data_IF_801945014317
#
_entry.id   IF_801945014317
#
_cell.length_a   1.000
_cell.length_b   1.000
_cell.length_c   1.000
_cell.angle_alpha   90.00
_cell.angle_beta   90.00
_cell.angle_gamma   90.00
#
_symmetry.space_group_name_H-M   'P 1'
#
loop_
_entity.id
_entity.type
_entity.pdbx_description
1 polymer ?
#
# COMPACT_ATOMS: atom_id res chain seq x y z
N UNK A 1 63.97 6.62 3.27
CA UNK A 1 63.39 5.14 3.15
C UNK A 1 62.27 5.80 4.68
N UNK A 2 61.12 6.35 3.76
CA UNK A 2 60.09 6.57 4.44
C UNK A 2 59.21 5.51 4.34
N UNK A 3 58.38 5.12 5.38
CA UNK A 3 58.15 3.85 5.94
C UNK A 3 56.48 4.21 5.96
N UNK A 4 55.30 4.78 5.29
CA UNK A 4 54.26 5.39 5.37
C UNK A 4 53.56 4.44 5.86
N UNK A 5 52.94 4.59 7.02
CA UNK A 5 51.70 3.65 7.55
C UNK A 5 50.45 3.59 6.84
N UNK A 6 49.89 2.59 5.79
CA UNK A 6 48.69 3.10 5.32
C UNK A 6 47.33 2.53 5.78
N UNK A 7 46.91 3.48 6.62
CA UNK A 7 45.65 3.42 7.31
C UNK A 7 44.39 3.04 6.63
N UNK A 8 44.64 1.57 6.44
CA UNK A 8 43.02 0.74 5.64
C UNK A 8 42.09 0.93 6.68
N UNK A 9 41.38 1.94 6.43
CA UNK A 9 40.28 2.48 6.41
C UNK A 9 39.40 1.82 5.69
N UNK A 10 38.91 0.62 5.84
CA UNK A 10 37.98 0.06 4.78
C UNK A 10 36.57 0.33 4.89
N UNK A 11 35.70 1.11 4.49
CA UNK A 11 34.80 1.96 4.71
C UNK A 11 33.45 0.08 4.06
N UNK A 12 32.87 0.30 4.89
CA UNK A 12 32.01 -1.36 5.03
C UNK A 12 31.10 -0.79 3.65
N UNK A 13 31.58 -1.15 2.51
CA UNK A 13 30.59 -1.20 1.54
C UNK A 13 28.96 -1.79 1.94
N UNK A 14 28.49 -1.23 2.32
CA UNK A 14 26.71 -1.67 2.98
C UNK A 14 26.31 -1.76 1.60
N UNK A 15 26.31 -2.69 0.44
CA UNK A 15 25.37 -3.55 -0.46
C UNK A 15 24.43 -4.60 0.40
N UNK A 16 23.41 -3.80 1.25
CA UNK A 16 22.48 -4.29 1.81
C UNK A 16 22.23 -5.68 0.55
N UNK A 17 21.88 -7.23 1.14
CA UNK A 17 21.52 -8.23 -0.32
C UNK A 17 19.57 -7.67 0.00
N UNK A 18 19.89 -7.94 -1.75
CA UNK A 18 18.43 -7.61 -2.36
C UNK A 18 17.87 -8.66 -1.57
N UNK A 19 17.05 -8.45 -1.26
CA UNK A 19 15.86 -9.11 0.21
C UNK A 19 15.39 -10.36 -0.53
N UNK A 20 15.76 -11.36 0.12
CA UNK A 20 14.87 -12.65 0.58
C UNK A 20 13.58 -12.49 0.14
N UNK A 21 12.77 -11.69 0.48
CA UNK A 21 11.25 -11.35 0.24
C UNK A 21 10.82 -10.85 -0.70
N UNK A 22 11.45 -10.38 -1.87
CA UNK A 22 11.19 -10.56 -2.94
C UNK A 22 11.22 -11.67 -3.81
N UNK A 23 12.39 -12.73 -3.79
CA UNK A 23 12.49 -13.94 -4.32
C UNK A 23 11.43 -14.98 -3.35
N UNK A 24 10.57 -14.71 -2.50
CA UNK A 24 9.54 -15.44 -1.91
C UNK A 24 8.80 -16.06 -3.46
N UNK A 25 8.43 -17.33 -3.31
CA UNK A 25 7.31 -17.78 -4.53
C UNK A 25 6.53 -17.20 -3.98
N UNK A 26 5.85 -16.96 -2.65
CA UNK A 26 4.54 -16.39 -2.49
C UNK A 26 4.10 -14.96 -2.56
N UNK A 27 5.23 -14.27 -2.32
CA UNK A 27 5.02 -13.17 -2.75
C UNK A 27 4.97 -12.83 -4.16
N UNK A 28 5.99 -13.47 -4.96
CA UNK A 28 6.04 -13.56 -6.31
C UNK A 28 4.36 -13.51 -6.69
N UNK A 29 3.97 -14.85 -6.65
CA UNK A 29 2.67 -15.28 -7.14
C UNK A 29 1.22 -14.23 -6.57
N UNK A 30 1.82 -13.84 -5.42
CA UNK A 30 0.40 -12.58 -5.18
C UNK A 30 0.32 -11.48 -5.68
N UNK A 31 1.55 -10.85 -5.74
CA UNK A 31 1.92 -9.99 -6.86
C UNK A 31 1.36 -10.12 -8.59
N UNK A 32 1.95 -11.02 -8.67
CA UNK A 32 1.13 -11.42 -10.50
C UNK A 32 -0.54 -11.39 -10.02
N UNK A 33 -1.12 -12.07 -9.07
CA UNK A 33 -2.60 -12.51 -8.72
C UNK A 33 -3.21 -10.92 -8.93
N UNK A 34 -2.73 -10.20 -7.96
CA UNK A 34 -3.27 -8.67 -7.77
C UNK A 34 -3.11 -7.61 -8.94
N UNK A 35 -1.80 -7.66 -10.13
CA UNK A 35 -1.80 -7.29 -10.74
C UNK A 35 -2.59 -8.04 -12.18
N UNK A 36 -3.33 -9.01 -12.00
CA UNK A 36 -4.08 -9.80 -12.70
C UNK A 36 -5.66 -9.22 -12.44
N UNK A 37 -5.67 -9.06 -11.73
CA UNK A 37 -6.91 -8.75 -10.81
C UNK A 37 -7.26 -7.16 -11.10
N UNK A 38 -6.41 -6.19 -11.08
CA UNK A 38 -6.36 -4.83 -11.19
C UNK A 38 -6.69 -4.78 -13.12
N UNK A 39 -5.67 -5.75 -13.87
CA UNK A 39 -6.25 -5.30 -15.18
C UNK A 39 -7.62 -5.63 -15.63
N UNK A 40 -7.98 -7.07 -15.45
CA UNK A 40 -9.52 -7.52 -15.36
C UNK A 40 -10.57 -6.02 -14.87
N UNK A 41 -10.03 -6.06 -13.81
CA UNK A 41 -11.51 -5.37 -13.26
C UNK A 41 -11.47 -3.45 -14.25
N UNK A 42 -9.90 -3.23 -14.68
CA UNK A 42 -9.91 -2.14 -15.42
C UNK A 42 -10.60 -2.25 -16.95
N UNK A 43 -10.36 -3.61 -17.53
CA UNK A 43 -10.98 -3.58 -18.85
C UNK A 43 -12.52 -3.98 -19.08
N UNK A 44 -13.17 -4.83 -18.06
CA UNK A 44 -14.43 -4.80 -17.73
C UNK A 44 -15.70 -4.20 -17.48
N UNK A 45 -14.63 -2.86 -17.80
CA UNK A 45 -15.58 -1.53 -17.80
C UNK A 45 -16.40 -1.12 -19.07
N UNK A 46 -17.37 -1.65 -19.04
CA UNK A 46 -18.62 -1.79 -19.37
C UNK A 46 -19.56 -1.18 -18.87
N UNK A 47 -20.38 0.29 -19.34
CA UNK A 47 -21.44 0.94 -18.48
C UNK A 47 -22.15 0.10 -17.82
N UNK A 48 -22.59 -0.74 -16.40
CA UNK A 48 -23.54 -1.08 -16.17
C UNK A 48 -24.13 -0.12 -14.96
N UNK A 49 -25.34 0.54 -16.10
CA UNK A 49 -25.74 1.51 -15.49
C UNK A 49 -26.69 0.76 -13.78
N UNK A 50 -26.15 1.38 -13.25
CA UNK A 50 -26.27 1.11 -12.13
C UNK A 50 -27.14 1.65 -11.26
N UNK A 51 -28.43 1.85 -10.95
CA UNK A 51 -29.47 2.89 -10.07
C UNK A 51 -28.78 3.85 -9.53
N UNK A 52 -29.20 4.82 -8.81
CA UNK A 52 -29.07 5.73 -7.97
C UNK A 52 -29.84 5.39 -6.26
N UNK A 53 -28.77 5.35 -5.42
CA UNK A 53 -29.60 4.98 -4.55
C UNK A 53 -30.68 5.66 -3.67
N UNK A 54 -31.80 5.02 -3.34
CA UNK A 54 -32.97 5.95 -2.36
C UNK A 54 -32.01 5.74 -1.20
N UNK A 55 -32.35 7.19 -1.06
CA UNK A 55 -32.43 7.41 0.48
C UNK A 55 -33.00 7.13 2.06
N UNK A 56 -32.74 5.60 2.12
CA UNK A 56 -33.42 4.75 3.23
C UNK A 56 -31.95 4.30 4.51
N UNK A 57 -33.08 5.28 5.61
CA UNK A 57 -32.58 4.59 6.94
C UNK A 57 -31.04 4.55 7.18
N UNK A 58 -29.93 5.38 7.91
CA UNK A 58 -28.67 5.20 8.17
C UNK A 58 -28.53 4.90 9.72
N UNK A 59 -28.62 3.02 9.22
CA UNK A 59 -28.26 2.33 10.53
C UNK A 59 -26.79 1.45 9.34
N UNK A 60 -26.02 1.29 10.55
CA UNK A 60 -24.45 0.70 9.33
C UNK A 60 -25.04 -1.03 9.33
N UNK A 61 -25.12 -1.19 7.92
CA UNK A 61 -25.26 -2.54 7.69
C UNK A 61 -24.60 -3.70 8.40
N UNK A 62 -25.56 -4.61 8.39
CA UNK A 62 -24.57 -6.03 8.38
C UNK A 62 -23.66 -6.34 8.35
N UNK A 63 -23.35 -6.35 7.30
CA UNK A 63 -22.08 -6.33 6.39
C UNK A 63 -20.97 -5.40 7.05
N UNK A 64 -21.26 -3.88 7.26
CA UNK A 64 -20.50 -2.99 7.82
C UNK A 64 -19.85 -3.52 8.92
N UNK A 65 -21.17 -4.05 9.84
CA UNK A 65 -20.77 -4.16 11.58
C UNK A 65 -19.97 -5.86 10.88
N UNK A 66 -20.16 -6.54 10.84
CA UNK A 66 -19.40 -7.58 10.26
C UNK A 66 -17.96 -7.13 10.69
N UNK A 67 -17.58 -6.58 8.86
CA UNK A 67 -16.51 -5.47 8.99
C UNK A 67 -15.56 -5.46 9.80
N UNK A 68 -16.13 -4.35 10.51
CA UNK A 68 -15.89 -3.81 12.01
C UNK A 68 -15.39 -4.93 13.31
N UNK A 69 -16.42 -5.79 13.35
CA UNK A 69 -15.59 -6.48 14.53
C UNK A 69 -14.09 -7.41 13.57
N UNK A 70 -14.14 -7.60 12.53
CA UNK A 70 -13.25 -8.49 12.03
C UNK A 70 -11.85 -7.60 12.09
N UNK A 71 -12.52 -6.23 11.81
CA UNK A 71 -10.92 -5.47 11.75
C UNK A 71 -10.60 -5.09 13.06
N UNK A 72 -11.93 -5.16 14.53
CA UNK A 72 -11.21 -4.91 15.46
C UNK A 72 -10.36 -6.50 16.06
N UNK A 73 -10.53 -7.24 15.50
CA UNK A 73 -10.57 -8.48 15.64
C UNK A 73 -8.89 -9.03 15.26
N UNK A 74 -8.61 -8.32 14.43
CA UNK A 74 -7.20 -8.10 13.90
C UNK A 74 -6.42 -7.05 14.61
N UNK A 75 -6.85 -6.04 15.02
CA UNK A 75 -6.24 -5.35 15.99
C UNK A 75 -5.86 -5.58 17.63
N UNK A 76 -6.47 -6.75 17.93
CA UNK A 76 -6.53 -7.52 19.15
C UNK A 76 -4.87 -8.00 19.20
N UNK A 77 -4.34 -8.30 18.40
CA UNK A 77 -2.66 -8.35 18.52
C UNK A 77 -2.09 -7.19 18.95
N UNK A 78 -0.97 -7.50 19.61
CA UNK A 78 0.13 -6.21 19.76
C UNK A 78 0.93 -6.06 18.42
N UNK A 79 1.14 -6.61 18.04
CA UNK A 79 1.68 -6.55 16.70
C UNK A 79 2.08 -5.64 15.48
N UNK A 80 0.19 -6.08 15.24
CA UNK A 80 -0.41 -5.30 14.13
C UNK A 80 -0.97 -3.78 15.09
N UNK A 81 -1.33 -3.68 15.96
CA UNK A 81 -1.22 -2.32 17.03
C UNK A 81 0.02 -2.18 16.47
N UNK A 82 0.74 -1.83 17.19
CA UNK A 82 2.42 -1.69 16.68
C UNK A 82 2.21 -1.10 15.38
N UNK A 83 1.81 -1.97 14.22
CA UNK A 83 1.91 -1.64 12.91
C UNK A 83 0.98 -0.26 12.63
N UNK A 84 0.05 -0.58 13.15
CA UNK A 84 -0.82 0.97 12.94
C UNK A 84 -0.51 2.48 13.66
N UNK A 85 -0.13 1.92 14.77
CA UNK A 85 0.17 3.24 15.48
C UNK A 85 1.99 3.23 14.59
N UNK A 86 2.53 2.65 13.97
CA UNK A 86 3.88 3.42 13.01
C UNK A 86 2.90 3.76 11.85
N UNK A 87 1.89 3.24 11.08
CA UNK A 87 1.28 3.78 10.15
C UNK A 87 1.42 5.00 10.04
N UNK A 88 -0.02 5.89 11.30
CA UNK A 88 -0.03 6.84 11.41
C UNK A 88 0.73 7.68 11.83
N UNK A 89 2.21 7.31 12.51
CA UNK A 89 3.05 8.48 13.13
C UNK A 89 4.14 8.36 11.87
N UNK A 90 4.85 7.40 11.14
CA UNK A 90 5.55 7.51 10.61
C UNK A 90 5.95 7.19 8.39
N UNK A 91 4.54 6.64 7.99
CA UNK A 91 4.03 6.15 7.05
C UNK A 91 2.83 7.49 6.44
N UNK A 92 1.84 7.73 6.76
CA UNK A 92 0.90 8.07 6.66
C UNK A 92 1.59 9.98 6.51
N UNK A 93 2.47 10.13 6.85
CA UNK A 93 3.02 11.49 6.59
C UNK A 93 3.91 11.84 5.38
N UNK A 94 4.40 11.04 5.08
CA UNK A 94 5.24 11.04 3.54
C UNK A 94 3.68 10.55 2.21
N UNK A 95 2.85 10.00 2.36
CA UNK A 95 1.69 9.86 1.88
C UNK A 95 1.12 11.16 1.59
N UNK A 96 0.56 11.65 2.56
CA UNK A 96 0.20 12.90 2.72
C UNK A 96 1.33 13.95 2.46
N UNK A 97 2.57 13.98 1.77
CA UNK A 97 3.51 15.38 1.50
C UNK A 97 2.56 15.73 0.18
N UNK A 98 2.30 16.89 0.65
CA UNK A 98 0.89 18.06 -0.29
C UNK A 98 0.05 17.97 -0.05
N UNK A 99 -0.57 16.92 0.64
CA UNK A 99 -1.97 17.11 0.97
C UNK A 99 -2.42 17.62 2.24
N UNK A 100 -2.71 18.54 2.39
CA UNK A 100 -3.67 19.65 3.23
C UNK A 100 -4.65 18.92 4.36
N UNK A 101 -5.19 17.86 3.40
CA UNK A 101 -5.92 17.28 3.91
C UNK A 101 -5.74 16.40 5.14
N UNK A 102 -4.53 15.58 4.81
CA UNK A 102 -3.59 14.49 5.64
C UNK A 102 -4.79 13.45 4.98
N UNK A 103 -4.95 13.28 4.05
CA UNK A 103 -5.82 11.93 3.30
C UNK A 103 -5.58 10.58 4.08
N UNK A 104 -4.24 10.16 4.14
CA UNK A 104 -3.66 8.92 4.58
C UNK A 104 -3.30 8.74 6.08
N UNK A 105 -3.53 10.13 6.64
CA UNK A 105 -3.09 9.84 8.55
C UNK A 105 -4.07 10.37 8.97
N UNK A 106 -5.42 10.92 8.06
CA UNK A 106 -6.75 10.89 9.03
C UNK A 106 -7.97 10.06 8.31
N UNK A 107 -8.19 10.23 7.08
CA UNK A 107 -8.78 9.63 6.18
C UNK A 107 -8.96 8.18 5.88
N UNK A 108 -7.88 7.85 5.29
CA UNK A 108 -7.34 5.92 5.36
C UNK A 108 -7.43 5.22 6.85
N UNK A 109 -7.04 5.80 8.21
CA UNK A 109 -7.35 4.82 9.00
C UNK A 109 -9.01 5.02 9.55
N UNK A 110 -9.61 5.62 8.99
CA UNK A 110 -11.29 5.90 9.67
C UNK A 110 -11.88 4.95 8.60
N UNK A 111 -11.42 4.77 7.41
CA UNK A 111 -11.98 4.17 6.24
C UNK A 111 -11.28 2.42 6.52
N UNK A 112 -10.29 2.46 7.10
CA UNK A 112 -10.02 1.05 7.37
C UNK A 112 -10.67 0.32 9.02
N UNK A 113 -11.65 1.22 9.26
CA UNK A 113 -12.09 0.42 10.47
C UNK A 113 -13.33 -0.75 10.04
N UNK A 114 -13.98 -0.21 8.96
CA UNK A 114 -14.82 -1.22 8.29
C UNK A 114 -14.77 -1.70 6.82
N UNK A 115 -13.50 -1.20 6.53
CA UNK A 115 -12.56 -2.10 5.75
C UNK A 115 -12.01 -3.16 5.70
N UNK A 116 -11.70 -4.26 6.15
CA UNK A 116 -10.77 -5.29 6.89
C UNK A 116 -9.04 -4.93 5.54
N UNK A 117 -10.19 -5.36 4.04
CA UNK A 117 -9.14 -5.14 3.15
C UNK A 117 -7.98 -4.59 3.21
N UNK A 118 -8.23 -2.81 3.34
CA UNK A 118 -7.64 -1.80 3.46
C UNK A 118 -6.68 -1.22 4.64
N UNK A 119 -7.47 -2.40 6.02
CA UNK A 119 -6.51 -1.72 6.89
C UNK A 119 -5.46 -3.13 6.99
N UNK A 120 -5.62 -4.27 6.11
CA UNK A 120 -4.37 -5.30 5.95
C UNK A 120 -3.49 -4.88 4.85
N UNK A 121 -4.00 -3.84 4.22
CA UNK A 121 -2.90 -3.23 3.21
C UNK A 121 -2.45 -2.30 3.88
N UNK A 122 -2.89 -1.43 4.61
CA UNK A 122 -2.03 -0.32 5.74
C UNK A 122 -0.76 -0.83 6.66
N UNK A 123 -1.38 -2.39 7.30
CA UNK A 123 -0.49 -3.41 8.39
C UNK A 123 0.93 -3.69 7.62
N UNK A 124 0.19 -4.10 6.18
CA UNK A 124 1.39 -4.80 5.47
C UNK A 124 2.90 -3.25 5.24
N UNK A 125 2.06 -2.17 4.80
CA UNK A 125 3.04 -1.01 4.22
C UNK A 125 4.05 -1.17 5.75
N UNK A 126 3.28 -0.60 6.59
CA UNK A 126 3.87 -0.42 8.01
C UNK A 126 4.88 -1.44 8.60
N UNK A 127 4.03 -2.51 8.11
CA UNK A 127 5.62 -3.74 8.37
C UNK A 127 6.71 -3.84 7.80
N UNK A 128 6.24 -3.82 6.29
CA UNK A 128 7.23 -3.73 5.37
C UNK A 128 8.05 -2.55 5.61
N UNK A 129 8.14 -0.97 6.30
CA UNK A 129 8.65 0.35 6.37
C UNK A 129 9.44 -0.16 7.66
N UNK A 130 9.11 -0.81 8.45
CA UNK A 130 9.64 -1.03 9.78
C UNK A 130 10.70 -2.06 9.70
N UNK A 131 10.53 -3.07 8.59
CA UNK A 131 11.49 -4.16 8.46
C UNK A 131 12.82 -3.83 7.68
N UNK A 132 12.93 -2.70 6.81
CA UNK A 132 13.44 -1.94 5.97
C UNK A 132 14.03 -1.08 7.20
N UNK A 133 13.54 -0.43 8.00
CA UNK A 133 14.19 0.64 8.90
C UNK A 133 15.08 0.08 10.05
N UNK A 134 14.91 -1.09 10.65
CA UNK A 134 15.09 -1.53 11.59
C UNK A 134 16.30 -2.90 11.24
N UNK A 135 16.40 -2.89 10.03
CA UNK A 135 17.14 -4.15 9.15
C UNK A 135 17.39 -6.03 9.89
N UNK A 136 16.30 -5.61 10.80
CA UNK A 136 15.39 -7.07 11.63
C UNK A 136 15.32 -8.18 10.65
N UNK A 137 16.09 -9.20 10.45
CA UNK A 137 16.35 -10.19 9.74
C UNK A 137 15.28 -11.02 10.55
N UNK A 138 14.56 -11.16 9.74
CA UNK A 138 13.12 -12.90 10.54
C UNK A 138 11.96 -12.40 10.37
N UNK A 139 11.32 -11.12 10.10
CA UNK A 139 9.97 -10.82 10.56
C UNK A 139 9.55 -11.48 8.79
N UNK A 140 8.40 -11.99 9.01
CA UNK A 140 7.41 -12.30 7.26
C UNK A 140 6.33 -11.09 7.71
N UNK A 141 6.33 -11.11 8.79
CA UNK A 141 4.51 -9.96 9.01
C UNK A 141 4.14 -9.21 7.71
N UNK A 142 5.41 -8.63 6.96
CA UNK A 142 4.76 -8.04 5.92
C UNK A 142 4.05 -9.05 4.75
N UNK A 143 4.68 -10.00 4.58
CA UNK A 143 4.29 -10.64 3.87
C UNK A 143 2.54 -11.30 3.85
N UNK A 144 2.69 -11.88 5.34
CA UNK A 144 0.94 -12.14 5.45
C UNK A 144 0.32 -11.47 5.50
N UNK A 145 0.76 -9.96 6.00
CA UNK A 145 -0.30 -9.20 5.93
C UNK A 145 -0.57 -8.99 4.47
N UNK A 146 0.34 -8.28 3.55
CA UNK A 146 -0.05 -8.58 2.20
C UNK A 146 -0.81 -9.67 1.52
N UNK A 147 -0.84 -10.32 1.73
CA UNK A 147 -1.43 -11.73 1.00
C UNK A 147 -2.58 -11.82 1.74
N UNK A 148 -3.25 -11.40 2.95
CA UNK A 148 -4.17 -11.12 3.48
C UNK A 148 -5.11 -9.95 3.00
N UNK A 149 -4.51 -8.89 2.60
CA UNK A 149 -5.05 -7.80 1.99
C UNK A 149 -5.34 -7.88 0.19
N UNK A 150 -4.40 -9.03 -0.56
CA UNK A 150 -5.38 -9.20 -1.89
C UNK A 150 -6.46 -10.28 -1.53
N UNK A 151 -6.40 -11.37 -0.65
CA UNK A 151 -7.48 -12.20 -0.72
C UNK A 151 -9.01 -11.60 -0.09
N UNK A 152 -8.70 -10.60 0.75
CA UNK A 152 -9.41 -9.60 0.81
C UNK A 152 -10.32 -8.86 -0.39
N UNK A 153 -9.58 -8.39 -0.79
CA UNK A 153 -9.85 -7.07 -1.66
C UNK A 153 -10.27 -7.78 -3.40
N UNK A 154 -10.31 -9.48 -3.46
CA UNK A 154 -10.83 -9.80 -4.41
C UNK A 154 -12.67 -9.87 -4.74
N UNK A 155 -13.21 -9.83 -3.97
CA UNK A 155 -14.34 -9.64 -3.59
C UNK A 155 -14.89 -7.90 -3.91
N UNK A 156 -14.23 -7.31 -3.60
CA UNK A 156 -14.26 -5.16 -3.71
C UNK A 156 -14.16 -5.45 -5.09
N UNK A 157 -12.98 -6.16 -5.94
CA UNK A 157 -13.18 -5.62 -7.02
C UNK A 157 -13.97 -6.04 -8.21
N UNK A 158 -14.73 -7.43 -7.58
CA UNK A 158 -15.96 -7.88 -8.16
C UNK A 158 -17.06 -6.87 -7.84
N UNK A 159 -17.13 -6.32 -6.86
CA UNK A 159 -17.92 -5.53 -6.78
C UNK A 159 -18.14 -4.19 -7.15
N UNK A 160 -16.94 -3.74 -7.73
CA UNK A 160 -16.57 -2.21 -8.09
C UNK A 160 -16.36 -1.50 -7.16
N UNK A 161 -16.55 -1.64 -5.79
CA UNK A 161 -16.23 -0.81 -4.83
C UNK A 161 -14.62 0.35 -4.86
N UNK A 162 -15.01 2.11 -4.88
CA UNK A 162 -14.21 2.33 -4.89
C UNK A 162 -12.96 2.76 -3.86
N UNK A 163 -13.53 2.10 -2.56
CA UNK A 163 -12.75 1.38 -1.85
C UNK A 163 -11.25 0.74 -2.18
N UNK A 164 -11.40 -0.03 -3.30
CA UNK A 164 -10.28 -1.09 -3.98
C UNK A 164 -9.32 0.39 -4.71
N UNK A 165 -9.44 1.56 -5.14
CA UNK A 165 -8.30 2.48 -5.07
C UNK A 165 -7.34 3.04 -4.11
N UNK A 166 -7.23 3.13 -3.00
CA UNK A 166 -6.57 3.33 -2.19
C UNK A 166 -6.11 1.67 -1.57
N UNK A 167 -6.64 1.11 -1.54
CA UNK A 167 -6.31 -0.42 -1.13
C UNK A 167 -4.75 -0.92 -2.49
N UNK A 168 -4.96 -0.52 -3.64
CA UNK A 168 -3.99 -0.74 -4.71
C UNK A 168 -3.35 0.34 -4.79
N UNK A 169 -3.55 1.53 -4.63
CA UNK A 169 -2.30 2.46 -4.29
C UNK A 169 -0.98 1.90 -2.81
N UNK A 170 -1.83 1.63 -1.71
CA UNK A 170 -1.00 1.48 -0.65
C UNK A 170 -0.06 0.35 -0.79
N UNK A 171 -1.27 -0.81 -1.38
CA UNK A 171 -0.14 -2.06 -2.20
C UNK A 171 1.21 -1.36 -2.94
N UNK A 172 1.00 -0.55 -3.87
CA UNK A 172 2.00 -0.08 -4.92
C UNK A 172 2.88 0.60 -3.87
N UNK A 173 2.61 1.52 -2.88
CA UNK A 173 3.44 1.82 -1.88
C UNK A 173 4.59 0.41 -2.07
N UNK A 174 4.16 -0.40 -0.84
CA UNK A 174 4.87 -1.30 -0.66
C UNK A 174 5.61 -2.09 -1.69
N UNK A 175 5.28 -2.61 -2.78
CA UNK A 175 5.81 -3.22 -3.45
C UNK A 175 7.30 -2.24 -4.19
N UNK A 176 7.03 -0.93 -3.93
CA UNK A 176 7.73 -0.19 -4.55
C UNK A 176 9.20 -0.26 -3.43
N UNK A 177 8.79 -0.42 -1.88
CA UNK A 177 9.61 -0.80 -1.28
C UNK A 177 10.54 -2.00 -1.78
N UNK A 178 9.77 -2.79 -2.32
CA UNK A 178 9.81 -4.21 -1.78
C UNK A 178 11.08 -4.96 -3.30
N UNK A 179 10.56 -4.05 -4.32
CA UNK A 179 10.54 -5.26 -5.69
C UNK A 179 11.97 -4.54 -6.58
N UNK A 180 12.49 -4.88 -7.41
CA UNK A 180 12.85 -4.20 -8.85
C UNK A 180 12.31 -2.81 -9.17
N UNK A 181 12.73 -2.16 -10.09
CA UNK A 181 12.26 -0.63 -10.73
C UNK A 181 11.58 -1.23 -11.61
N UNK A 182 11.38 -2.68 -12.29
CA UNK A 182 10.98 -3.33 -13.32
C UNK A 182 9.43 -3.45 -13.01
N UNK A 183 9.34 -4.11 -11.73
CA UNK A 183 7.79 -4.92 -11.31
C UNK A 183 7.04 -4.06 -10.75
N UNK A 184 7.82 -2.84 -10.21
CA UNK A 184 6.74 -2.39 -9.45
C UNK A 184 6.03 -1.20 -11.05
N UNK A 185 6.50 -1.13 -11.61
CA UNK A 185 6.09 -0.56 -12.67
C UNK A 185 4.84 -0.95 -13.65
N UNK A 186 4.85 -2.01 -13.64
CA UNK A 186 3.91 -3.03 -14.21
C UNK A 186 2.71 -3.14 -13.25
N UNK A 187 2.28 -3.08 -11.92
CA UNK A 187 1.62 -2.49 -10.70
C UNK A 187 1.13 -1.15 -10.99
N UNK A 188 2.20 0.27 -11.08
CA UNK A 188 1.90 1.27 -11.26
C UNK A 188 0.98 1.26 -12.80
N UNK A 189 1.35 1.08 -13.77
CA UNK A 189 0.37 0.76 -15.17
C UNK A 189 -0.76 0.09 -14.68
N UNK A 190 -1.35 -0.69 -14.38
CA UNK A 190 -2.30 -1.51 -14.01
C UNK A 190 -3.25 -0.43 -12.55
N UNK A 191 -2.43 0.03 -11.82
CA UNK A 191 -3.48 1.25 -11.24
C UNK A 191 -3.35 2.59 -12.13
N UNK A 192 -3.07 3.33 -13.18
CA UNK A 192 -3.41 3.81 -14.04
C UNK A 192 -4.51 3.37 -14.58
N UNK A 193 -4.50 2.07 -15.48
CA UNK A 193 -5.82 1.48 -16.21
C UNK A 193 -6.89 2.05 -15.24
N UNK A 194 -6.93 0.79 -13.81
CA UNK A 194 -8.19 1.31 -12.73
C UNK A 194 -8.36 3.04 -12.33
N UNK A 195 -7.56 3.86 -12.34
CA UNK A 195 -8.00 5.09 -12.45
C UNK A 195 -8.72 6.02 -13.78
N UNK A 196 -8.51 5.44 -14.55
CA UNK A 196 -9.04 5.28 -15.84
C UNK A 196 -10.76 4.72 -15.56
N UNK A 197 -10.58 3.66 -15.83
CA UNK A 197 -11.78 2.97 -15.94
C UNK A 197 -12.71 3.00 -14.41
N UNK A 198 -12.31 4.09 -13.48
CA UNK A 198 -13.11 4.95 -12.34
C UNK A 198 -13.10 5.97 -12.20
N UNK A 199 -12.75 6.45 -13.81
CA UNK A 199 -12.95 8.73 -13.69
C UNK A 199 -12.25 9.46 -12.32
N UNK A 200 -11.23 8.38 -12.02
CA UNK A 200 -10.15 8.97 -11.03
C UNK A 200 -9.45 9.63 -11.25
N UNK A 201 -9.36 10.82 -11.00
CA UNK A 201 -8.33 12.20 -11.52
C UNK A 201 -8.03 13.00 -10.65
N UNK A 202 -6.97 14.31 -10.77
CA UNK A 202 -6.89 15.33 -9.54
C UNK A 202 -7.75 16.01 -9.21
N UNK A 203 -8.86 16.25 -9.46
CA UNK A 203 -9.86 16.71 -9.55
C UNK A 203 -11.43 15.60 -8.65
N UNK A 204 -10.91 14.85 -8.07
CA UNK A 204 -11.82 13.67 -7.80
C UNK A 204 -12.74 14.27 -6.68
N UNK A 205 -11.55 15.01 -5.75
CA UNK A 205 -12.16 15.62 -4.07
C UNK A 205 -11.76 14.23 -3.29
N UNK A 206 -11.68 15.06 -2.68
CA UNK A 206 -11.81 14.18 -0.42
C UNK A 206 -10.72 13.09 -0.92
N UNK A 207 -10.72 11.55 -0.74
CA UNK A 207 -9.84 10.52 -0.76
C UNK A 207 -9.40 10.29 -2.05
N UNK A 208 -10.11 10.51 -2.98
CA UNK A 208 -10.46 9.57 -4.40
C UNK A 208 -8.36 10.81 -5.38
N UNK A 209 -8.89 12.50 -5.12
CA UNK A 209 -8.22 13.06 -5.32
C UNK A 209 -6.62 12.98 -4.83
N UNK A 210 -6.56 12.84 -3.09
CA UNK A 210 -5.49 12.39 -2.48
C UNK A 210 -4.70 11.24 -2.91
N UNK A 211 -5.23 10.09 -3.20
CA UNK A 211 -4.65 8.91 -3.51
C UNK A 211 -3.86 8.95 -4.90
N UNK A 212 -4.96 9.78 -6.19
CA UNK A 212 -4.32 9.99 -7.24
C UNK A 212 -3.26 11.12 -7.19
N UNK A 213 -3.14 11.65 -6.30
CA UNK A 213 -1.58 12.84 -6.49
C UNK A 213 -0.74 12.08 -5.41
N UNK A 214 -0.80 11.02 -4.73
CA UNK A 214 0.24 10.51 -3.88
C UNK A 214 0.37 9.65 -5.15
N UNK A 215 -0.17 9.17 -5.75
CA UNK A 215 -0.07 7.82 -7.09
C UNK A 215 0.79 8.57 -8.25
N UNK A 216 0.52 9.94 -8.39
CA UNK A 216 1.24 10.39 -9.41
C UNK A 216 2.72 11.03 -9.05
N UNK A 217 2.82 11.04 -7.75
CA UNK A 217 3.86 11.29 -7.53
C UNK A 217 4.47 10.02 -7.29
N UNK A 218 4.27 8.61 -7.33
CA UNK A 218 5.57 7.48 -7.54
C UNK A 218 5.39 7.26 -8.78
N UNK A 219 4.87 7.76 -9.94
CA UNK A 219 5.23 7.82 -11.22
C UNK A 219 6.35 9.03 -11.46
N UNK A 220 6.68 9.72 -10.35
CA UNK A 220 8.02 10.75 -10.70
C UNK A 220 9.01 10.34 -10.01
N UNK A 221 9.35 9.02 -9.44
CA UNK A 221 10.41 8.88 -8.11
C UNK A 221 10.79 8.14 -9.51
N UNK A 222 10.85 7.69 -10.71
CA UNK A 222 11.67 6.89 -11.56
C UNK A 222 13.41 7.09 -11.26
N UNK A 223 13.60 8.12 -10.78
CA UNK A 223 15.24 8.13 -10.51
C UNK A 223 16.02 8.24 -9.11
N UNK A 224 15.32 8.10 -8.09
CA UNK A 224 15.76 9.07 -6.61
C UNK A 224 15.95 8.00 -5.75
N UNK A 225 16.83 7.87 -5.10
CA UNK A 225 17.46 7.43 -3.95
C UNK A 225 16.14 8.34 -2.81
N UNK A 226 15.60 9.31 -3.27
CA UNK A 226 14.53 10.33 -2.32
C UNK A 226 13.61 9.32 -1.52
N UNK A 227 12.57 8.78 -2.77
CA UNK A 227 11.86 7.68 -2.12
C UNK A 227 12.03 6.99 -0.95
N UNK A 228 13.54 5.82 -1.26
CA UNK A 228 13.76 5.36 -0.25
C UNK A 228 14.30 6.10 0.87
N UNK A 229 14.52 7.11 0.96
CA UNK A 229 14.93 7.80 1.80
C UNK A 229 13.86 8.59 2.55
N UNK A 230 13.06 8.72 2.51
CA UNK A 230 11.70 9.39 3.16
C UNK A 230 11.17 7.91 4.12
N UNK A 231 10.99 6.71 3.59
CA UNK A 231 10.97 5.46 3.93
C UNK A 231 11.70 5.22 4.97
N UNK A 232 12.53 5.55 4.95
CA UNK A 232 13.83 5.39 6.56
C UNK A 232 13.44 6.30 6.97
N UNK A 233 12.69 7.56 7.28
CA UNK A 233 12.88 8.45 8.62
C UNK A 233 11.09 8.36 9.10
#
# INVERSE_FOLDING_TARGET
>A
MASFMADNSSSPSNSWPLDQFVQDPGYLAYQEELRCLIFNTAQTAAPSREASPTLGNYGPTDQELAAQAQTKTALASGRRLEYLKNYVAQVAPWLDMFDSNEAFTVQVPVLARSCPALLYAVLALSARQMERKEARQHSFDSLELYQEAIRLLNPLLQARDLTIIPICVILCCLEMMSASPQDWRRHLEGCAALFDSFDVNGFSGGLLQAVFWCYARMGLYYSSKFFFSLCRY
#
